data_IF_568229324821
#
_entry.id   IF_568229324821
#
_cell.length_a   1.000
_cell.length_b   1.000
_cell.length_c   1.000
_cell.angle_alpha   90.00
_cell.angle_beta   90.00
_cell.angle_gamma   90.00
#
_symmetry.space_group_name_H-M   'P 1'
#
loop_
_entity.id
_entity.type
_entity.pdbx_description
1 polymer ?
#
# COMPACT_ATOMS: atom_id res chain seq x y z
N UNK A 1 4.45 0.10 3.35
CA UNK A 1 3.30 -0.36 2.68
C UNK A 1 3.63 -0.52 1.59
N UNK A 2 3.85 1.01 0.45
CA UNK A 2 4.68 0.46 -1.02
C UNK A 2 5.42 -0.09 -1.58
N UNK A 3 6.38 -0.51 -0.71
CA UNK A 3 7.48 -1.49 -0.97
C UNK A 3 6.54 -2.59 -1.04
N UNK A 4 5.71 -2.98 -0.19
CA UNK A 4 5.03 -4.26 -0.23
C UNK A 4 4.16 -4.73 -1.10
N UNK A 5 3.51 -3.44 -1.54
CA UNK A 5 2.63 -3.41 -2.62
C UNK A 5 3.38 -3.66 -3.99
N UNK A 6 4.32 -3.33 -4.16
CA UNK A 6 5.29 -3.02 -5.55
C UNK A 6 5.93 -4.84 -5.33
N UNK A 7 6.35 -5.71 -4.78
CA UNK A 7 6.31 -7.19 -4.43
C UNK A 7 5.27 -7.72 -4.59
N UNK A 8 4.10 -7.18 -3.90
CA UNK A 8 3.32 -8.10 -3.86
C UNK A 8 2.48 -8.03 -5.61
N UNK A 9 2.90 -6.98 -6.38
CA UNK A 9 2.32 -6.72 -7.84
C UNK A 9 3.46 -7.49 -8.53
N UNK A 10 4.91 -7.50 -8.37
CA UNK A 10 5.54 -8.06 -9.26
C UNK A 10 5.65 -8.92 -8.77
N UNK A 11 5.47 -10.14 -7.73
CA UNK A 11 5.43 -11.77 -7.43
C UNK A 11 3.92 -11.97 -8.27
N UNK A 12 3.09 -10.90 -9.03
CA UNK A 12 2.19 -11.62 -9.53
C UNK A 12 1.65 -11.51 -10.98
N UNK A 13 3.29 -11.07 -11.35
CA UNK A 13 3.21 -10.78 -12.60
C UNK A 13 3.03 -9.14 -13.39
N UNK A 14 2.66 -8.42 -12.24
CA UNK A 14 2.39 -7.24 -12.81
C UNK A 14 3.50 -6.02 -12.70
N UNK A 15 3.71 -5.51 -13.54
CA UNK A 15 4.68 -4.59 -13.65
C UNK A 15 4.49 -3.11 -13.94
N UNK A 16 5.33 -2.16 -13.77
CA UNK A 16 4.73 -0.48 -14.10
C UNK A 16 4.93 -0.27 -15.09
N UNK A 17 3.65 0.34 -15.87
CA UNK A 17 3.72 0.63 -17.03
C UNK A 17 4.79 1.72 -17.53
N UNK A 18 5.48 2.32 -16.79
CA UNK A 18 6.81 3.29 -17.21
C UNK A 18 8.36 2.26 -16.38
N UNK A 19 9.25 3.19 -16.06
CA UNK A 19 10.78 2.42 -15.63
C UNK A 19 10.36 2.01 -13.74
N UNK A 20 9.53 3.18 -13.44
CA UNK A 20 9.32 2.96 -11.69
C UNK A 20 7.29 3.19 -11.47
N UNK A 21 7.39 2.46 -10.78
CA UNK A 21 5.46 2.43 -9.86
C UNK A 21 6.03 4.30 -9.70
N UNK A 22 4.45 4.96 -10.08
CA UNK A 22 3.85 6.05 -9.40
C UNK A 22 3.24 5.56 -8.05
N UNK A 23 3.17 6.45 -7.38
CA UNK A 23 2.18 6.16 -6.10
C UNK A 23 0.66 6.13 -6.55
N UNK A 24 0.41 6.50 -7.58
CA UNK A 24 -0.97 6.32 -8.12
C UNK A 24 -1.27 5.75 -9.11
N UNK A 25 -0.24 5.11 -9.95
CA UNK A 25 -0.44 3.73 -10.89
C UNK A 25 -0.28 2.06 -10.00
N UNK A 26 0.51 2.50 -8.61
CA UNK A 26 0.67 1.34 -8.09
C UNK A 26 -0.83 1.44 -7.20
N UNK A 27 -1.08 2.28 -6.78
CA UNK A 27 -2.49 2.48 -6.18
C UNK A 27 -3.28 1.36 -7.00
N UNK A 28 -3.92 2.49 -7.76
CA UNK A 28 -5.24 1.70 -9.10
C UNK A 28 -4.86 0.18 -9.84
N UNK A 29 -3.05 -0.23 -9.68
CA UNK A 29 -3.09 -1.81 -9.79
C UNK A 29 -3.40 -2.11 -9.02
N UNK A 30 -3.07 -2.30 -7.98
CA UNK A 30 -2.67 -3.11 -6.50
C UNK A 30 -4.30 -3.35 -6.72
N UNK A 31 -5.12 -1.81 -6.47
CA UNK A 31 -6.76 -2.44 -6.13
C UNK A 31 -7.23 -3.28 -7.28
N UNK A 32 -6.82 -2.92 -8.51
CA UNK A 32 -7.72 -3.85 -10.02
C UNK A 32 -7.27 -5.00 -9.46
N UNK A 33 -6.21 -5.68 -9.50
CA UNK A 33 -5.29 -6.99 -9.98
C UNK A 33 -5.71 -7.53 -8.78
N UNK A 34 -5.37 -7.39 -7.96
CA UNK A 34 -4.80 -8.29 -6.48
C UNK A 34 -6.28 -8.17 -5.43
N UNK A 35 -7.01 -6.98 -5.45
CA UNK A 35 -8.00 -6.83 -4.76
C UNK A 35 -9.57 -7.69 -5.40
N UNK A 36 -9.68 -7.28 -6.86
CA UNK A 36 -10.68 -7.01 -7.02
C UNK A 36 -10.93 -7.77 -8.26
N UNK A 37 -9.77 -8.30 -9.59
CA UNK A 37 -9.85 -9.48 -10.38
C UNK A 37 -9.22 -10.56 -9.46
N UNK A 38 -8.43 -10.52 -9.29
CA UNK A 38 -7.33 -11.83 -8.40
C UNK A 38 -8.33 -12.24 -7.08
N UNK A 39 -8.66 -11.43 -6.17
CA UNK A 39 -9.45 -11.32 -5.05
C UNK A 39 -8.08 -12.14 -4.00
N UNK A 40 -6.83 -11.42 -4.04
CA UNK A 40 -5.50 -12.28 -3.39
C UNK A 40 -5.60 -11.34 -2.15
N UNK A 41 -6.09 -10.36 -1.63
CA UNK A 41 -5.83 -9.28 -0.60
C UNK A 41 -7.32 -8.67 -0.12
N UNK A 42 -7.49 -8.73 1.09
CA UNK A 42 -8.87 -7.73 1.54
C UNK A 42 -8.52 -6.54 0.97
N UNK A 43 -10.48 -6.04 0.93
CA UNK A 43 -10.39 -4.66 0.28
C UNK A 43 -9.68 -3.36 0.70
N UNK A 44 -9.49 -3.92 2.35
CA UNK A 44 -8.97 -2.92 3.38
C UNK A 44 -7.65 -2.26 2.98
N UNK A 45 -7.42 -3.31 2.43
CA UNK A 45 -5.53 -2.80 2.07
C UNK A 45 -5.58 -1.68 1.03
N UNK A 46 -6.44 -1.63 0.47
CA UNK A 46 -6.13 -0.60 -0.62
C UNK A 46 -6.43 1.08 0.01
N UNK A 47 -7.39 0.96 1.44
CA UNK A 47 -7.85 2.01 1.98
C UNK A 47 -6.51 2.43 2.52
N UNK A 48 -5.90 1.57 3.35
CA UNK A 48 -4.45 1.45 3.86
C UNK A 48 -3.26 2.19 3.63
N UNK A 49 -2.96 1.62 2.15
CA UNK A 49 -2.00 2.50 1.06
C UNK A 49 -2.59 3.63 0.49
N UNK A 50 -3.88 4.02 0.28
CA UNK A 50 -3.94 5.56 -0.12
C UNK A 50 -4.06 6.01 1.12
N UNK A 51 -4.92 6.08 2.18
CA UNK A 51 -5.13 7.10 3.40
C UNK A 51 -3.53 6.99 3.85
N UNK A 52 -2.83 5.88 4.18
CA UNK A 52 -1.05 5.79 4.61
C UNK A 52 -0.50 6.77 4.05
N UNK A 53 -0.70 7.02 2.83
CA UNK A 53 -0.04 8.15 1.91
C UNK A 53 -0.28 9.28 2.17
N UNK A 54 -1.44 9.23 2.31
CA UNK A 54 -2.06 11.00 2.95
C UNK A 54 -1.33 11.16 4.34
N UNK A 55 -1.53 10.41 5.20
CA UNK A 55 -0.66 10.62 6.45
C UNK A 55 0.75 11.19 6.39
N UNK A 56 1.48 10.33 5.19
CA UNK A 56 3.15 10.61 4.54
C UNK A 56 2.97 12.04 4.15
N UNK A 57 2.20 12.28 3.37
CA UNK A 57 1.98 13.67 2.82
C UNK A 57 1.95 14.54 4.21
N UNK A 58 1.19 14.45 4.74
CA UNK A 58 0.91 15.47 5.94
C UNK A 58 1.92 15.63 6.35
N UNK A 59 2.80 14.51 7.39
CA UNK A 59 3.92 14.62 7.91
C UNK A 59 5.15 15.32 7.29
N UNK A 60 5.47 14.96 5.50
CA UNK A 60 6.50 15.23 5.15
C UNK A 60 6.29 17.02 4.54
N UNK A 61 5.10 16.82 3.49
CA UNK A 61 5.30 18.64 3.23
C UNK A 61 3.90 19.48 3.78
N UNK A 62 3.42 19.25 4.67
CA UNK A 62 2.31 20.02 5.53
C UNK A 62 3.15 20.85 6.78
N UNK A 63 2.10 21.92 6.99
CA UNK A 63 3.28 22.75 7.77
C UNK A 63 2.63 22.66 9.50
N UNK A 64 1.95 21.39 9.50
CA UNK A 64 1.17 20.90 10.55
C UNK A 64 2.07 19.74 10.87
N UNK A 65 2.04 19.74 12.34
CA UNK A 65 2.55 18.10 12.92
C UNK A 65 1.45 16.97 12.73
N UNK A 66 1.53 15.78 12.54
CA UNK A 66 0.90 14.32 12.93
C UNK A 66 0.56 14.10 14.04
N UNK A 67 -0.21 13.93 14.56
CA UNK A 67 -0.89 13.56 16.18
C UNK A 67 -0.38 12.15 16.06
N UNK A 68 0.04 11.71 17.25
CA UNK A 68 0.27 10.45 17.81
C UNK A 68 -0.67 9.41 17.34
N UNK A 69 -1.98 9.62 17.21
CA UNK A 69 -3.19 9.28 16.86
C UNK A 69 -3.53 8.67 15.62
N UNK A 70 -2.91 9.34 14.68
CA UNK A 70 -2.36 9.17 13.25
C UNK A 70 -1.16 8.42 12.58
N UNK A 71 -0.03 8.77 13.77
CA UNK A 71 1.40 7.94 13.51
C UNK A 71 1.27 6.63 13.91
N UNK A 72 0.26 6.25 15.15
CA UNK A 72 0.07 5.16 15.51
C UNK A 72 -1.07 3.85 14.80
N UNK A 73 -2.01 5.15 13.97
CA UNK A 73 -2.91 3.85 12.94
C UNK A 73 -1.93 3.82 12.00
N UNK A 74 -1.06 4.49 11.25
CA UNK A 74 -0.39 4.63 10.03
C UNK A 74 0.82 3.47 9.80
N UNK A 75 1.18 3.37 11.65
CA UNK A 75 2.17 2.12 12.21
C UNK A 75 1.62 0.93 12.36
N UNK A 76 0.43 0.49 12.71
CA UNK A 76 -0.76 -0.14 12.71
C UNK A 76 -0.87 -1.19 11.27
N UNK A 77 -1.39 -0.34 10.41
CA UNK A 77 -1.26 -0.54 9.25
C UNK A 77 -0.14 -0.83 8.35
N UNK A 78 0.75 -0.17 8.56
CA UNK A 78 2.10 -1.25 8.13
C UNK A 78 2.35 -2.81 8.53
N UNK A 79 2.36 -2.52 9.85
CA UNK A 79 2.12 -3.75 10.20
C UNK A 79 1.36 -5.28 9.64
N UNK A 80 0.25 -4.69 9.51
CA UNK A 80 -0.74 -4.81 9.11
C UNK A 80 -0.69 -5.84 7.65
N UNK A 81 -0.66 -4.66 6.57
CA UNK A 81 -0.29 -4.45 5.50
C UNK A 81 0.92 -5.50 5.06
N UNK A 82 2.16 -5.41 5.30
CA UNK A 82 3.41 -5.94 5.17
C UNK A 82 2.98 -8.10 5.50
N UNK A 83 2.50 -7.85 6.82
CA UNK A 83 2.03 -9.16 6.92
C UNK A 83 0.86 -9.99 6.41
N UNK A 84 0.14 -9.11 5.65
CA UNK A 84 -1.21 -10.04 4.64
C UNK A 84 -0.34 -10.25 3.23
N UNK A 85 0.88 -9.75 2.55
CA UNK A 85 1.57 -9.78 1.90
C UNK A 85 2.83 -10.89 1.32
N UNK A 86 3.11 -11.08 2.89
CA UNK A 86 4.39 -12.13 3.14
C UNK A 86 3.71 -13.58 3.99
N UNK A 87 2.40 -13.41 3.97
CA UNK A 87 1.38 -14.64 3.80
C UNK A 87 0.88 -14.97 2.62
N UNK A 88 1.07 -14.55 2.05
CA UNK A 88 0.93 -14.65 0.32
C UNK A 88 2.04 -15.24 -0.55
N UNK A 89 2.89 -14.45 -0.13
CA UNK A 89 4.67 -14.75 -1.01
C UNK A 89 5.39 -15.71 -0.33
N UNK A 90 5.40 -16.10 0.81
CA UNK A 90 5.62 -17.37 1.38
C UNK A 90 4.82 -18.66 1.34
N UNK A 91 3.45 -18.63 0.17
CA UNK A 91 2.39 -19.92 0.15
C UNK A 91 3.04 -20.11 -1.25
#
# INVERSE_FOLDING_TARGET
MFQAAVVALESAGVLPDADMWSHKGLQSKFAFELVHKRKIYPRELTAMLSEGLNIRNSADYSDGSVSERMAGKSLRWAHEFVGQVQKVSEG
#
